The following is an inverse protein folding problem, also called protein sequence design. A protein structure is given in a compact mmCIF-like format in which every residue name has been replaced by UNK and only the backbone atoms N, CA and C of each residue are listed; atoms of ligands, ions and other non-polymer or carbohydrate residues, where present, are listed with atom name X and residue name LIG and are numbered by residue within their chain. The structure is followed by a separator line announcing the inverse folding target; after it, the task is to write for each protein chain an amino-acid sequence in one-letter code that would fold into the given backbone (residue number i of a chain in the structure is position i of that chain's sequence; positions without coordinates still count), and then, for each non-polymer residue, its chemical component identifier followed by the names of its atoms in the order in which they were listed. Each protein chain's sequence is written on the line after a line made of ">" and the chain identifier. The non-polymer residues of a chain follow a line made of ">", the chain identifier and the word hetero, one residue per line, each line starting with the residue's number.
data_IF_760615079961
#
_entry.id   IF_760615079961
#
_cell.length_a   1.000
_cell.length_b   1.000
_cell.length_c   1.000
_cell.angle_alpha   90.00
_cell.angle_beta   90.00
_cell.angle_gamma   90.00
#
_symmetry.space_group_name_H-M   'P 1'
#
loop_
_entity.id
_entity.type
_entity.pdbx_description
1 polymer ?
#
# COMPACT_ATOMS: atom_id res chain seq x y z
N UNK A 1 8.61 30.17 4.03
CA UNK A 1 9.33 28.77 3.86
C UNK A 1 9.41 27.43 4.67
N UNK A 2 10.05 27.91 5.63
CA UNK A 2 10.09 26.33 7.22
C UNK A 2 8.93 26.03 7.26
N UNK A 3 8.15 26.65 7.56
CA UNK A 3 6.29 25.84 8.00
C UNK A 3 6.08 25.43 7.14
N UNK A 4 6.08 25.42 5.98
CA UNK A 4 5.52 24.57 4.89
C UNK A 4 6.73 23.38 4.11
N UNK A 5 8.05 23.10 5.05
CA UNK A 5 8.61 22.55 4.30
C UNK A 5 8.39 20.70 4.54
N UNK A 6 7.26 20.50 5.70
CA UNK A 6 7.17 19.10 6.12
C UNK A 6 6.01 18.74 4.50
N UNK A 7 5.17 19.48 4.64
CA UNK A 7 4.26 19.43 2.99
C UNK A 7 5.12 19.24 1.39
N UNK A 8 6.31 19.88 1.58
CA UNK A 8 7.24 19.41 0.06
C UNK A 8 7.99 18.27 0.37
N UNK A 9 8.03 18.31 1.80
CA UNK A 9 8.86 16.49 2.17
C UNK A 9 7.98 15.24 1.48
N UNK A 10 6.82 15.84 2.02
CA UNK A 10 5.72 14.65 1.61
C UNK A 10 5.60 14.45 0.49
N UNK A 11 5.35 15.64 -0.55
CA UNK A 11 4.64 15.02 -1.94
C UNK A 11 5.93 14.57 -2.93
N UNK A 12 7.07 15.09 -2.27
CA UNK A 12 8.50 14.75 -2.94
C UNK A 12 8.69 12.75 -2.23
N UNK A 13 7.73 12.60 -1.69
CA UNK A 13 8.11 11.44 -1.14
C UNK A 13 6.63 10.83 -1.94
N UNK A 14 5.76 11.07 -2.02
CA UNK A 14 4.61 10.81 -2.77
C UNK A 14 5.34 10.53 -4.26
N UNK A 15 5.41 11.71 -4.79
CA UNK A 15 6.37 11.41 -5.95
C UNK A 15 7.01 10.25 -6.40
N UNK A 16 8.09 10.03 -5.55
CA UNK A 16 8.86 9.13 -5.40
C UNK A 16 9.02 7.75 -5.59
N UNK A 17 7.93 7.51 -4.77
CA UNK A 17 6.45 6.24 -4.28
C UNK A 17 5.54 6.01 -5.50
N UNK A 18 4.93 6.60 -6.62
CA UNK A 18 4.66 6.35 -7.64
C UNK A 18 5.80 6.50 -8.60
N UNK A 19 7.00 6.74 -8.91
CA UNK A 19 7.67 6.63 -9.74
C UNK A 19 8.16 5.15 -9.73
N UNK A 20 8.55 4.75 -8.53
CA UNK A 20 8.85 3.08 -8.50
C UNK A 20 7.66 1.93 -8.72
N UNK A 21 6.31 2.55 -9.19
CA UNK A 21 5.65 1.63 -9.40
C UNK A 21 6.13 1.32 -11.34
N UNK A 22 6.72 2.10 -11.76
CA UNK A 22 7.27 1.74 -13.01
C UNK A 22 8.09 0.15 -12.94
N UNK A 23 8.46 0.16 -12.04
CA UNK A 23 9.62 -1.09 -11.18
C UNK A 23 8.52 -1.95 -11.55
N UNK A 24 6.89 -2.04 -11.58
CA UNK A 24 6.67 -3.31 -11.08
C UNK A 24 5.85 -3.57 -12.18
N UNK A 25 4.98 -2.71 -13.26
CA UNK A 25 4.62 -2.71 -14.77
C UNK A 25 4.96 -1.39 -15.05
N UNK A 26 5.46 -1.54 -16.31
CA UNK A 26 6.01 -0.76 -17.26
C UNK A 26 4.85 0.16 -17.74
N UNK A 27 3.78 -0.22 -17.69
CA UNK A 27 2.20 1.01 -17.69
C UNK A 27 2.40 2.45 -16.81
N UNK A 28 2.82 1.40 -15.45
CA UNK A 28 2.11 2.38 -14.90
C UNK A 28 3.74 4.09 -14.29
N UNK A 29 3.70 4.69 -15.26
CA UNK A 29 4.26 5.88 -15.41
C UNK A 29 3.24 6.78 -15.47
N UNK A 30 3.57 8.01 -14.55
CA UNK A 30 3.62 9.56 -14.05
C UNK A 30 4.47 10.42 -14.38
N UNK A 31 4.20 11.20 -14.72
CA UNK A 31 5.40 12.57 -15.60
C UNK A 31 5.12 13.35 -14.48
N UNK A 32 6.28 13.67 -14.29
CA UNK A 32 6.15 15.52 -13.03
C UNK A 32 5.26 16.16 -13.34
N UNK A 33 5.38 16.43 -14.45
CA UNK A 33 4.00 18.08 -15.21
C UNK A 33 2.98 17.52 -14.52
N UNK A 34 2.65 16.12 -14.74
CA UNK A 34 0.55 15.95 -14.63
C UNK A 34 0.83 15.56 -12.74
N UNK A 35 1.85 15.67 -11.81
CA UNK A 35 1.67 15.40 -10.41
C UNK A 35 1.95 16.19 -9.67
N UNK A 36 2.83 17.54 -10.71
CA UNK A 36 2.58 19.36 -9.99
C UNK A 36 1.56 19.46 -10.36
N UNK A 37 0.60 19.53 -11.23
CA UNK A 37 -0.55 19.91 -11.63
C UNK A 37 -1.74 19.09 -10.34
N UNK A 38 -1.86 18.15 -10.38
CA UNK A 38 -2.57 17.54 -9.21
C UNK A 38 -2.64 17.88 -7.55
N UNK A 39 -0.51 18.62 -7.28
CA UNK A 39 -0.35 18.80 -6.06
C UNK A 39 -0.94 20.23 -6.10
N UNK A 40 -0.94 21.07 -7.08
CA UNK A 40 -1.24 22.56 -6.96
C UNK A 40 -2.90 22.74 -7.11
N UNK A 41 -3.82 21.18 -7.98
CA UNK A 41 -4.67 21.68 -7.58
C UNK A 41 -5.41 20.75 -6.25
N UNK A 42 -4.49 19.87 -5.58
CA UNK A 42 -4.82 19.34 -4.05
C UNK A 42 -4.12 21.12 -3.28
N UNK A 43 -4.03 21.71 -3.59
CA UNK A 43 -3.50 22.65 -2.45
C UNK A 43 -4.88 23.93 -2.66
N UNK A 44 -5.50 23.53 -3.66
CA UNK A 44 -6.67 24.45 -4.15
C UNK A 44 -7.85 23.99 -3.58
N UNK A 45 -8.10 22.71 -3.17
CA UNK A 45 -9.13 22.03 -2.75
C UNK A 45 -9.19 21.50 -1.33
N UNK A 46 -8.29 21.38 -0.83
CA UNK A 46 -7.81 21.38 0.39
C UNK A 46 -8.35 21.98 1.47
N UNK A 47 -9.03 21.62 2.40
CA UNK A 47 -9.64 22.65 3.57
C UNK A 47 -8.81 23.76 4.10
N UNK A 48 -8.69 25.36 3.98
CA UNK A 48 -8.27 26.14 4.04
C UNK A 48 -8.27 26.47 6.04
N UNK A 49 -6.87 26.58 6.70
CA UNK A 49 -7.18 27.16 8.03
C UNK A 49 -6.22 28.21 8.02
N UNK A 50 -6.15 29.21 8.88
CA UNK A 50 -5.34 30.09 8.93
C UNK A 50 -4.06 29.61 10.25
N UNK A 51 -4.25 28.30 11.04
CA UNK A 51 -2.77 27.88 11.49
C UNK A 51 -1.94 27.30 10.42
N UNK A 52 -0.87 27.44 10.27
CA UNK A 52 -0.08 26.99 9.64
C UNK A 52 0.16 25.61 9.15
N UNK A 53 0.39 25.18 10.76
CA UNK A 53 0.09 23.93 11.07
C UNK A 53 -1.05 22.40 10.85
N UNK A 54 -1.85 23.53 11.24
CA UNK A 54 -3.76 23.02 10.81
C UNK A 54 -3.39 22.69 9.41
N UNK A 55 -3.30 23.44 8.91
CA UNK A 55 -2.90 23.59 7.33
C UNK A 55 -2.42 22.94 6.77
N UNK A 56 -1.31 22.37 6.74
CA UNK A 56 -0.53 21.43 6.29
C UNK A 56 -0.64 20.35 6.71
N UNK A 57 -0.98 19.74 7.33
CA UNK A 57 -1.91 18.38 7.84
C UNK A 57 -3.44 18.43 6.82
N UNK A 58 -3.75 19.09 7.13
CA UNK A 58 -5.24 18.91 5.55
C UNK A 58 -4.78 18.71 3.93
N UNK A 59 -3.28 19.48 3.92
CA UNK A 59 -2.90 19.58 2.79
C UNK A 59 -2.30 18.15 2.57
N UNK A 60 -1.40 17.24 3.51
CA UNK A 60 -0.79 16.16 3.18
C UNK A 60 -2.08 14.99 3.35
N UNK A 61 -2.70 14.88 4.43
CA UNK A 61 -4.42 13.88 3.95
C UNK A 61 -4.78 13.83 2.64
N UNK A 62 -5.31 15.63 2.43
CA UNK A 62 -5.87 15.69 1.17
C UNK A 62 -4.99 15.14 -0.26
N UNK A 63 -4.19 15.82 -0.21
CA UNK A 63 -2.95 15.55 -1.42
C UNK A 63 -2.78 13.95 -1.10
N UNK A 64 -2.45 13.45 -0.21
CA UNK A 64 -2.11 11.70 -0.10
C UNK A 64 -3.40 10.73 -0.59
N UNK A 65 -4.57 11.45 -0.14
CA UNK A 65 -5.77 10.62 -0.49
C UNK A 65 -6.58 10.96 -2.37
N UNK A 66 -5.93 11.70 -2.61
CA UNK A 66 -6.68 12.55 -4.17
C UNK A 66 -5.07 11.42 -5.15
N UNK A 67 -3.98 11.72 -4.34
CA UNK A 67 -2.87 10.83 -5.06
C UNK A 67 -3.39 9.27 -5.21
N UNK A 68 -3.60 9.06 -4.36
CA UNK A 68 -4.13 7.11 -4.09
C UNK A 68 -5.25 6.92 -5.19
N UNK A 69 -6.73 7.59 -4.94
CA UNK A 69 -7.22 7.82 -6.08
C UNK A 69 -6.83 7.90 -7.38
N UNK A 70 -6.37 9.04 -7.80
CA UNK A 70 -6.16 8.84 -9.15
C UNK A 70 -4.90 7.70 -9.79
N UNK A 71 -3.94 7.54 -8.77
CA UNK A 71 -3.41 6.42 -8.94
C UNK A 71 -4.74 4.84 -9.26
N UNK A 72 -4.86 4.75 -7.95
CA UNK A 72 -5.79 3.20 -8.20
C UNK A 72 -6.86 3.35 -9.61
N UNK A 73 -7.02 4.42 -9.91
CA UNK A 73 -7.44 4.00 -11.52
C UNK A 73 -7.21 3.87 -12.54
N UNK A 74 -5.58 3.99 -12.63
CA UNK A 74 -4.59 3.09 -13.62
C UNK A 74 -4.43 1.76 -13.24
N UNK A 75 -4.10 1.30 -11.52
CA UNK A 75 -3.87 0.20 -11.47
C UNK A 75 -4.43 -1.04 -11.83
N UNK A 76 -4.22 -2.29 -12.15
CA UNK A 76 -4.34 -3.55 -11.75
C UNK A 76 -5.02 -3.66 -10.40
N UNK A 77 -6.16 -4.39 -10.52
CA UNK A 77 -6.67 -4.45 -8.88
C UNK A 77 -5.32 -5.99 -7.99
N UNK A 78 -4.53 -6.22 -8.58
CA UNK A 78 -3.79 -7.05 -7.78
C UNK A 78 -2.76 -6.22 -6.94
N UNK A 79 -2.46 -4.92 -7.75
CA UNK A 79 -1.34 -3.74 -7.39
C UNK A 79 -2.37 -2.95 -6.33
N UNK A 80 -2.85 -2.90 -6.16
CA UNK A 80 -3.73 -1.89 -5.60
C UNK A 80 -3.72 -1.52 -4.09
N UNK A 81 -3.69 -2.93 -3.33
CA UNK A 81 -3.28 -3.10 -1.68
C UNK A 81 -1.42 -2.88 -1.48
N UNK A 82 -1.06 -3.30 -2.37
CA UNK A 82 0.20 -2.90 -2.40
C UNK A 82 1.09 -1.72 -2.77
N UNK A 83 -0.17 -1.33 -3.29
CA UNK A 83 0.50 0.45 -3.43
C UNK A 83 0.60 1.27 -2.07
N UNK A 84 -0.96 0.66 -1.56
CA UNK A 84 -1.55 1.19 -0.11
C UNK A 84 -0.35 0.74 0.70
N UNK A 85 -0.22 -0.11 0.93
CA UNK A 85 1.04 -0.87 1.94
C UNK A 85 2.47 0.07 1.46
N UNK A 86 2.24 0.53 0.22
CA UNK A 86 4.20 1.36 -0.29
C UNK A 86 3.89 2.87 0.80
N UNK A 87 2.49 3.21 0.24
CA UNK A 87 2.04 4.86 0.52
C UNK A 87 2.18 4.81 2.00
N UNK A 88 1.86 3.80 2.93
CA UNK A 88 1.71 3.96 4.55
C UNK A 88 3.27 3.40 4.80
N UNK A 89 4.00 2.55 4.17
CA UNK A 89 5.52 2.28 4.67
C UNK A 89 6.75 3.42 4.45
N UNK A 90 6.48 4.05 3.00
CA UNK A 90 6.94 5.00 3.24
C UNK A 90 6.77 6.60 3.59
N UNK A 91 5.52 6.57 4.06
CA UNK A 91 5.33 7.67 5.41
C UNK A 91 5.63 7.60 6.48
N UNK A 92 5.55 6.30 7.14
CA UNK A 92 5.83 5.95 8.46
C UNK A 92 7.48 6.02 8.44
N UNK A 93 8.39 6.09 7.36
CA UNK A 93 9.63 5.36 7.44
C UNK A 93 9.77 6.91 7.30
N UNK A 94 9.54 7.80 6.68
CA UNK A 94 9.90 8.90 6.68
C UNK A 94 9.55 9.60 8.11
N UNK A 95 8.79 9.33 8.88
CA UNK A 95 8.18 9.93 10.49
C UNK A 95 9.16 9.03 11.35
N UNK A 96 10.03 7.82 10.83
CA UNK A 96 10.59 7.18 12.13
C UNK A 96 9.78 6.14 12.93
N UNK A 97 9.02 6.01 12.21
CA UNK A 97 8.06 4.54 12.72
C UNK A 97 7.90 3.22 12.18
N UNK A 98 8.91 3.37 11.16
CA UNK A 98 9.77 1.90 10.39
C UNK A 98 11.03 1.98 10.43
N UNK A 99 11.54 0.65 10.79
CA UNK A 99 12.88 0.17 11.13
C UNK A 99 13.60 -0.10 9.38
N UNK A 100 13.89 -0.14 9.09
CA UNK A 100 14.94 -0.28 7.59
C UNK A 100 15.15 -1.55 7.73
N UNK A 101 15.77 -2.20 8.66
CA UNK A 101 15.81 -3.69 8.55
C UNK A 101 14.37 -4.46 9.15
N UNK A 102 13.69 -3.92 9.85
CA UNK A 102 12.06 -4.64 10.03
C UNK A 102 11.67 -4.69 8.48
N UNK A 103 11.60 -3.65 7.97
CA UNK A 103 10.77 -3.86 6.39
C UNK A 103 11.68 -4.75 5.33
N UNK A 104 12.98 -4.98 5.39
CA UNK A 104 13.76 -5.69 4.74
C UNK A 104 13.27 -7.01 5.18
N UNK A 105 13.30 -7.50 6.14
CA UNK A 105 12.56 -8.46 7.06
C UNK A 105 11.54 -9.34 6.29
N UNK A 106 10.37 -7.82 6.38
CA UNK A 106 9.06 -8.33 5.79
C UNK A 106 9.28 -9.12 4.22
N UNK A 107 10.18 -8.21 3.53
CA UNK A 107 10.61 -8.54 1.99
C UNK A 107 11.11 -10.00 2.26
N UNK A 108 12.24 -10.40 2.48
CA UNK A 108 13.08 -11.23 2.03
C UNK A 108 12.95 -12.31 3.07
N UNK A 109 12.63 -12.04 4.34
CA UNK A 109 12.94 -12.97 5.43
C UNK A 109 14.28 -13.00 5.84
N UNK A 110 14.48 -14.36 6.23
CA UNK A 110 16.08 -14.62 7.17
C UNK A 110 16.46 -14.69 5.97
N UNK A 111 17.86 -14.12 6.15
CA UNK A 111 19.27 -13.80 5.50
C UNK A 111 20.15 -15.35 5.47
N UNK A 112 19.99 -15.61 7.11
CA UNK A 112 20.16 -16.87 7.18
C UNK A 112 19.91 -18.41 7.23
N UNK A 113 20.07 -19.39 7.47
CA UNK A 113 20.01 -21.09 7.90
C UNK A 113 19.87 -21.33 9.31
N UNK A 114 20.28 -19.62 9.71
CA UNK A 114 21.08 -20.17 11.12
C UNK A 114 19.59 -20.84 11.97
N UNK A 115 19.37 -21.55 12.83
CA UNK A 115 18.91 -21.92 13.80
C UNK A 115 19.66 -21.70 15.14
N UNK A 116 19.37 -20.63 15.85
CA UNK A 116 19.66 -20.33 17.11
C UNK A 116 19.52 -21.81 17.97
N UNK A 117 18.65 -22.51 18.02
CA UNK A 117 18.05 -23.87 18.72
C UNK A 117 17.45 -24.26 17.93
N UNK A 118 16.88 -25.82 18.82
CA UNK A 118 15.98 -27.00 17.92
C UNK A 118 14.77 -26.63 17.98
N UNK A 119 13.72 -26.65 16.65
CA UNK A 119 12.35 -26.19 16.87
C UNK A 119 11.61 -27.38 17.85
N UNK A 120 10.94 -26.32 18.73
CA UNK A 120 9.80 -26.34 20.51
C UNK A 120 8.90 -27.08 19.62
N UNK A 121 8.63 -27.30 18.88
CA UNK A 121 7.03 -27.57 17.86
C UNK A 121 7.22 -28.77 16.68
N UNK A 122 7.76 -29.55 16.42
CA UNK A 122 8.00 -30.10 15.20
C UNK A 122 6.64 -30.52 14.64
N UNK A 123 5.73 -30.99 15.76
CA UNK A 123 4.67 -31.66 15.52
C UNK A 123 3.57 -30.77 14.81
N UNK A 124 3.72 -29.21 14.59
CA UNK A 124 2.93 -27.88 13.77
C UNK A 124 3.91 -26.98 13.07
N UNK A 125 4.72 -27.01 13.56
CA UNK A 125 5.35 -25.42 13.43
C UNK A 125 6.48 -26.35 12.41
N UNK A 126 6.63 -25.89 10.79
CA UNK A 126 7.74 -26.31 9.82
C UNK A 126 9.03 -25.69 10.64
N UNK A 127 10.33 -26.69 10.34
CA UNK A 127 11.34 -25.86 10.80
C UNK A 127 11.93 -24.85 9.46
N UNK A 128 10.89 -24.50 8.26
CA UNK A 128 11.62 -22.92 7.76
C UNK A 128 10.90 -22.42 8.56
N UNK A 129 9.73 -22.56 9.24
CA UNK A 129 8.86 -21.43 9.70
C UNK A 129 9.82 -21.26 11.16
N UNK A 130 10.58 -21.81 11.60
CA UNK A 130 11.25 -21.61 12.87
C UNK A 130 12.55 -21.12 12.77
N UNK A 131 13.13 -21.45 11.76
CA UNK A 131 14.52 -20.80 11.02
C UNK A 131 13.64 -19.20 10.70
N UNK A 132 12.54 -18.65 10.21
CA UNK A 132 12.04 -17.13 10.12
C UNK A 132 12.06 -17.33 11.57
N UNK A 133 11.74 -17.61 12.54
CA UNK A 133 11.63 -17.29 13.95
C UNK A 133 12.50 -16.68 14.74
N UNK A 134 13.42 -17.57 14.20
CA UNK A 134 14.98 -17.72 14.70
C UNK A 134 16.07 -16.35 14.24
N UNK A 135 14.89 -15.80 13.01
CA UNK A 135 16.11 -14.60 12.35
C UNK A 135 15.56 -13.63 12.93
N UNK A 136 13.89 -14.05 13.13
CA UNK A 136 13.01 -12.43 13.47
C UNK A 136 13.47 -11.75 14.73
N UNK A 137 13.96 -13.02 15.69
CA UNK A 137 14.53 -12.51 16.77
C UNK A 137 16.05 -11.58 16.88
N UNK A 138 16.47 -11.63 15.92
CA UNK A 138 17.88 -10.92 15.67
C UNK A 138 17.51 -9.19 15.53
N UNK A 139 16.09 -8.90 15.40
CA UNK A 139 15.94 -7.86 15.27
C UNK A 139 15.86 -7.06 16.82
N UNK A 140 15.68 -6.23 16.94
CA UNK A 140 16.13 -5.31 18.46
C UNK A 140 14.89 -5.09 18.95
N UNK A 141 14.15 -5.03 18.04
CA UNK A 141 12.45 -5.33 18.70
C UNK A 141 11.85 -6.80 19.42
N UNK A 142 12.59 -7.76 18.84
CA UNK A 142 12.56 -9.34 19.13
C UNK A 142 13.76 -10.19 19.95
N UNK A 143 14.41 -8.84 20.54
CA UNK A 143 15.04 -9.92 21.09
C UNK A 143 14.61 -10.26 22.77
N UNK A 144 15.36 -11.73 22.79
CA UNK A 144 14.66 -12.58 23.37
C UNK A 144 13.18 -13.82 23.11
N UNK A 145 12.84 -12.95 21.83
CA UNK A 145 11.68 -13.94 21.26
C UNK A 145 11.51 -15.64 20.91
N UNK A 146 13.10 -16.01 20.46
CA UNK A 146 12.87 -17.49 20.60
C UNK A 146 12.51 -18.27 22.25
N UNK A 147 13.02 -17.19 23.27
CA UNK A 147 12.63 -18.10 24.49
C UNK A 147 11.42 -17.75 24.90
N UNK A 148 11.09 -16.53 24.76
CA UNK A 148 9.39 -16.57 24.85
C UNK A 148 8.49 -17.00 23.76
N UNK A 149 8.58 -18.02 22.62
CA UNK A 149 7.86 -18.58 21.37
C UNK A 149 7.70 -19.94 22.29
N UNK A 150 8.84 -20.20 22.98
CA UNK A 150 9.16 -21.66 23.61
C UNK A 150 8.26 -21.59 24.84
N UNK A 151 8.49 -20.71 25.86
CA UNK A 151 7.57 -20.55 26.82
C UNK A 151 5.98 -20.22 27.02
N UNK A 152 5.52 -20.16 25.55
CA UNK A 152 4.34 -19.79 25.44
C UNK A 152 3.54 -20.99 24.02
N UNK A 153 4.05 -21.67 24.03
CA UNK A 153 3.88 -22.71 22.48
C UNK A 153 2.48 -23.02 22.34
N UNK A 154 1.83 -23.20 23.89
CA UNK A 154 0.18 -23.28 23.91
C UNK A 154 -0.55 -22.02 22.87
N UNK A 155 -0.31 -20.78 23.40
CA UNK A 155 -1.00 -19.90 23.23
C UNK A 155 -0.63 -19.56 21.11
N UNK A 156 0.75 -19.85 21.32
CA UNK A 156 0.85 -19.57 19.53
C UNK A 156 0.77 -20.93 18.76
N UNK A 157 0.09 -22.06 19.54
CA UNK A 157 -0.57 -23.07 18.91
C UNK A 157 -1.69 -22.33 18.39
N UNK A 158 -2.26 -22.03 19.69
CA UNK A 158 -3.86 -21.48 19.39
C UNK A 158 -3.56 -20.37 18.66
N UNK A 159 -2.72 -19.60 18.12
CA UNK A 159 -2.58 -18.64 17.19
C UNK A 159 -2.62 -19.43 16.17
N UNK A 160 -1.93 -20.16 16.00
CA UNK A 160 -1.48 -20.86 14.45
C UNK A 160 -2.82 -21.60 13.72
N UNK A 161 -3.39 -22.37 14.69
CA UNK A 161 -4.58 -22.94 14.20
C UNK A 161 -5.91 -21.90 14.11
N UNK A 162 -5.73 -20.58 14.19
CA UNK A 162 -6.83 -19.52 14.24
C UNK A 162 -7.09 -18.98 12.68
N UNK A 163 -8.69 -18.92 12.52
CA UNK A 163 -8.83 -18.72 11.07
C UNK A 163 -8.45 -17.22 11.42
N UNK A 164 -8.41 -16.26 11.85
CA UNK A 164 -8.16 -15.00 12.15
C UNK A 164 -7.28 -14.18 13.07
N UNK A 165 -6.06 -15.27 13.03
CA UNK A 165 -4.68 -15.15 13.77
C UNK A 165 -4.06 -13.59 13.30
N UNK A 166 -4.11 -13.44 12.28
CA UNK A 166 -3.74 -11.41 12.24
C UNK A 166 -4.48 -10.48 13.53
N UNK A 167 -5.61 -10.88 13.77
CA UNK A 167 -6.26 -10.51 14.72
C UNK A 167 -5.69 -10.96 16.31
N UNK A 168 -5.22 -11.98 16.28
CA UNK A 168 -5.04 -12.59 17.75
C UNK A 168 -3.85 -12.03 18.58
N UNK A 169 -3.53 -11.47 19.56
CA UNK A 169 -2.28 -10.54 20.06
C UNK A 169 -0.94 -11.79 20.53
N UNK A 170 -0.14 -11.03 20.31
CA UNK A 170 1.04 -12.33 20.59
C UNK A 170 1.09 -12.49 22.45
N UNK A 171 1.75 -13.28 22.98
CA UNK A 171 1.80 -13.46 24.09
C UNK A 171 2.99 -12.15 24.94
N UNK A 172 1.86 -11.70 26.01
CA UNK A 172 2.69 -10.49 27.07
C UNK A 172 4.27 -10.82 27.00
N UNK A 173 5.06 -10.57 26.47
CA UNK A 173 4.83 -8.49 26.97
C UNK A 173 4.86 -8.15 25.47
N UNK A 174 4.64 -8.83 24.36
CA UNK A 174 5.26 -8.45 22.69
C UNK A 174 3.50 -7.71 22.40
N UNK A 175 2.48 -8.55 23.30
CA UNK A 175 1.34 -7.59 22.74
C UNK A 175 0.98 -6.40 22.87
N UNK A 176 1.81 -5.82 23.97
CA UNK A 176 1.70 -4.47 24.35
C UNK A 176 3.09 -3.81 23.74
N UNK A 177 4.51 -3.98 23.58
CA UNK A 177 5.43 -3.32 22.98
C UNK A 177 5.35 -3.33 21.10
N UNK A 178 4.51 -4.40 21.08
CA UNK A 178 4.90 -4.19 19.31
C UNK A 178 4.08 -3.11 18.65
N UNK A 179 4.21 -2.42 17.66
CA UNK A 179 3.16 -2.23 16.60
C UNK A 179 2.60 -3.01 15.77
N UNK A 180 1.77 -2.68 15.10
CA UNK A 180 0.69 -3.67 13.99
C UNK A 180 1.81 -3.74 13.45
N UNK A 181 2.95 -2.92 12.50
CA UNK A 181 3.91 -3.23 11.59
C UNK A 181 4.63 -4.61 12.39
N UNK A 182 4.81 -4.54 13.17
CA UNK A 182 6.17 -5.54 13.98
C UNK A 182 5.18 -7.03 13.73
N UNK A 183 4.10 -6.60 14.75
CA UNK A 183 2.95 -8.03 14.20
C UNK A 183 3.14 -8.53 13.24
N UNK A 184 2.96 -7.72 12.02
CA UNK A 184 2.93 -8.59 10.72
C UNK A 184 4.42 -9.56 10.59
N UNK A 185 5.76 -9.27 11.17
CA UNK A 185 6.65 -9.54 10.69
C UNK A 185 6.60 -11.46 11.33
N UNK A 186 5.87 -11.13 12.92
CA UNK A 186 5.71 -12.40 13.43
C UNK A 186 5.17 -13.39 12.31
N UNK A 187 3.70 -12.42 12.28
CA UNK A 187 2.59 -13.14 11.74
C UNK A 187 3.03 -13.62 9.79
N UNK A 188 4.06 -12.98 9.41
CA UNK A 188 4.90 -14.08 8.02
C UNK A 188 5.24 -15.10 8.40
N UNK A 189 5.96 -15.17 9.56
CA UNK A 189 7.08 -16.02 9.90
C UNK A 189 6.14 -17.44 10.58
N UNK A 190 4.86 -17.32 10.84
CA UNK A 190 3.89 -18.50 11.22
C UNK A 190 2.61 -18.54 10.28
N UNK A 191 2.14 -17.82 10.21
CA UNK A 191 1.13 -17.47 9.09
C UNK A 191 0.98 -16.74 8.28
N UNK A 192 1.80 -16.94 6.76
CA UNK A 192 2.22 -16.75 5.79
C UNK A 192 0.43 -16.02 5.18
N UNK A 193 -0.21 -16.68 5.22
CA UNK A 193 -1.83 -16.83 4.50
C UNK A 193 -2.64 -15.73 4.96
N UNK A 194 -2.04 -15.44 6.10
CA UNK A 194 -3.14 -13.64 6.71
C UNK A 194 -2.63 -12.93 6.55
N UNK A 195 -1.12 -13.17 6.04
CA UNK A 195 -0.79 -11.47 5.70
C UNK A 195 -1.26 -10.41 5.16
N UNK A 196 -1.85 -10.55 4.15
CA UNK A 196 -2.86 -10.22 3.15
C UNK A 196 -3.82 -9.18 4.28
N UNK A 197 -4.59 -10.14 5.33
CA UNK A 197 -5.53 -9.82 6.32
C UNK A 197 -4.64 -8.67 6.96
N UNK A 198 -3.28 -8.90 7.83
CA UNK A 198 -2.70 -8.01 8.42
C UNK A 198 -2.68 -6.93 7.97
N UNK A 199 -1.89 -6.99 6.44
CA UNK A 199 -1.65 -5.52 6.11
C UNK A 199 -3.05 -4.80 5.38
N UNK A 200 -4.24 -5.13 5.34
CA UNK A 200 -5.23 -4.71 4.94
C UNK A 200 -5.67 -3.61 6.58
N UNK A 201 -5.28 -4.27 8.05
CA UNK A 201 -5.50 -3.88 9.47
C UNK A 201 -4.53 -2.57 9.62
N UNK A 202 -3.26 -3.31 9.12
CA UNK A 202 -2.02 -2.22 9.28
C UNK A 202 -2.21 -0.64 7.93
N UNK A 203 -2.95 -0.81 7.20
CA UNK A 203 -3.00 0.17 5.95
C UNK A 203 -4.35 0.65 6.74
N UNK A 204 -5.20 0.31 7.45
CA UNK A 204 -6.79 0.66 7.80
C UNK A 204 -6.24 1.68 8.95
N UNK A 205 -5.52 1.54 10.18
CA UNK A 205 -4.81 1.84 11.08
C UNK A 205 -4.01 2.88 11.18
N UNK A 206 -3.05 2.78 10.11
CA UNK A 206 -2.16 3.96 9.61
C UNK A 206 -2.62 5.32 8.61
N UNK A 207 -3.70 5.00 7.82
CA UNK A 207 -3.48 5.89 6.50
C UNK A 207 -5.86 5.89 6.40
N UNK A 208 -6.21 5.01 7.12
CA UNK A 208 -7.74 5.09 6.73
C UNK A 208 -8.59 3.60 6.38
N UNK A 209 -9.42 3.42 6.33
CA UNK A 209 -10.50 2.32 5.96
C UNK A 209 -10.41 2.72 4.04
N UNK A 210 -10.50 3.94 4.16
CA UNK A 210 -10.69 4.69 2.65
C UNK A 210 -9.28 3.93 1.61
N UNK A 211 -8.11 3.21 2.22
CA UNK A 211 -7.25 2.63 1.46
C UNK A 211 -6.73 2.06 0.98
N UNK A 212 -7.97 0.78 1.70
CA UNK A 212 -8.40 -0.10 1.20
C UNK A 212 -9.37 -0.83 0.40
N UNK A 213 -9.86 0.17 0.23
CA UNK A 213 -10.94 -0.06 -0.33
C UNK A 213 -10.75 1.02 -2.10
N UNK A 214 -10.58 0.53 -2.74
CA UNK A 214 -10.27 1.17 -4.19
C UNK A 214 -11.67 1.93 -4.57
N UNK A 215 -11.52 2.96 -5.02
CA UNK A 215 -12.40 3.83 -5.39
C UNK A 215 -13.19 3.39 -7.23
N UNK A 216 -14.83 3.00 -6.78
CA UNK A 216 -15.18 2.79 -8.32
C UNK A 216 -14.40 3.69 -9.72
N UNK A 217 -14.73 2.94 -10.62
CA UNK A 217 -14.49 3.82 -12.05
C UNK A 217 -15.40 4.80 -11.92
N UNK A 218 -15.20 5.88 -12.21
CA UNK A 218 -16.07 7.29 -12.78
C UNK A 218 -15.21 7.93 -14.06
N UNK A 219 -15.73 7.72 -15.05
CA UNK A 219 -15.75 8.41 -16.39
C UNK A 219 -16.00 9.98 -16.50
N UNK A 220 -16.69 9.99 -15.63
CA UNK A 220 -17.42 11.28 -15.60
C UNK A 220 -16.51 12.59 -15.15
N UNK A 221 -15.80 11.57 -13.77
CA UNK A 221 -14.43 12.50 -13.27
C UNK A 221 -13.48 12.76 -14.32
N UNK A 222 -13.31 10.71 -14.60
CA UNK A 222 -12.20 11.25 -15.55
C UNK A 222 -12.17 12.29 -16.50
N UNK A 223 -13.25 12.58 -17.53
CA UNK A 223 -13.36 13.24 -18.57
C UNK A 223 -13.27 14.88 -17.69
N UNK A 224 -13.54 14.68 -17.02
CA UNK A 224 -13.22 16.31 -15.80
C UNK A 224 -11.89 16.87 -16.32
N UNK A 225 -11.23 15.59 -15.77
CA UNK A 225 -9.57 15.72 -15.52
C UNK A 225 -8.71 15.88 -16.53
N UNK A 226 -9.48 15.45 -17.81
CA UNK A 226 -9.03 15.40 -18.98
C UNK A 226 -8.98 16.68 -19.83
N UNK A 227 -7.70 16.46 -20.92
CA UNK A 227 -7.43 17.60 -21.44
C UNK A 227 -7.30 17.55 -23.18
N UNK A 228 -7.43 18.29 -24.44
CA UNK A 228 -7.21 17.94 -25.66
C UNK A 228 -5.62 17.50 -25.22
N UNK A 229 -4.48 17.54 -24.92
CA UNK A 229 -3.09 17.63 -24.52
C UNK A 229 -2.79 16.08 -23.37
N UNK A 230 -3.90 15.76 -23.16
CA UNK A 230 -3.96 14.47 -22.09
C UNK A 230 -5.11 13.84 -22.27
N UNK A 231 -4.87 12.86 -23.36
CA UNK A 231 -5.78 11.57 -23.50
C UNK A 231 -6.04 10.54 -22.63
N UNK A 232 -7.46 10.08 -23.01
CA UNK A 232 -7.79 9.16 -21.67
C UNK A 232 -7.68 7.79 -22.41
N UNK A 233 -7.12 6.99 -22.13
CA UNK A 233 -6.46 5.45 -22.65
C UNK A 233 -7.13 4.72 -21.42
N UNK A 234 -7.65 3.59 -22.56
CA UNK A 234 -8.48 2.90 -21.22
C UNK A 234 -7.89 1.55 -21.66
N UNK A 235 -7.41 0.96 -19.94
CA UNK A 235 -6.58 -0.18 -19.94
C UNK A 235 -7.74 -1.41 -19.69
N UNK A 236 -7.92 -2.37 -20.63
CA UNK A 236 -9.34 -3.32 -20.37
C UNK A 236 -8.26 -5.13 -19.95
N UNK A 237 -9.35 -5.36 -19.20
CA UNK A 237 -8.78 -6.95 -18.60
C UNK A 237 -9.46 -7.77 -19.73
N UNK A 238 -8.97 -8.92 -20.23
CA UNK A 238 -9.76 -9.71 -21.12
C UNK A 238 -11.19 -9.69 -20.91
N UNK A 239 -11.80 -9.59 -21.52
CA UNK A 239 -13.66 -9.69 -21.56
C UNK A 239 -14.32 -8.23 -20.75
N UNK A 240 -13.35 -7.39 -20.83
CA UNK A 240 -13.61 -5.91 -20.25
C UNK A 240 -14.20 -4.91 -21.63
N UNK A 241 -15.21 -4.62 -21.97
CA UNK A 241 -15.92 -3.31 -23.27
C UNK A 241 -15.86 -2.41 -22.36
N UNK A 242 -15.46 -1.18 -22.29
CA UNK A 242 -15.51 -0.06 -21.98
C UNK A 242 -16.76 0.84 -22.78
N UNK A 243 -16.86 0.12 -24.16
CA UNK A 243 -17.68 1.32 -25.40
C UNK A 243 -18.97 1.61 -25.01
N UNK A 244 -19.83 0.65 -24.78
CA UNK A 244 -20.89 1.17 -24.00
C UNK A 244 -21.34 1.82 -23.08
N UNK A 245 -20.13 2.24 -21.94
CA UNK A 245 -20.36 3.16 -21.05
C UNK A 245 -19.84 4.42 -21.59
N UNK A 246 -18.54 4.45 -22.16
CA UNK A 246 -18.73 5.70 -22.54
C UNK A 246 -19.69 6.27 -23.93
N UNK A 247 -20.21 5.39 -24.76
CA UNK A 247 -20.73 5.95 -25.95
C UNK A 247 -22.31 6.65 -24.97
N UNK A 248 -23.03 5.91 -23.98
CA UNK A 248 -23.97 6.72 -23.07
C UNK A 248 -23.45 7.66 -22.53
N UNK A 249 -22.24 8.20 -21.87
CA UNK A 249 -21.91 8.99 -21.45
C UNK A 249 -21.62 10.48 -22.12
N UNK A 250 -20.97 10.19 -23.66
CA UNK A 250 -20.97 10.89 -24.74
C UNK A 250 -22.30 11.41 -25.23
N UNK A 251 -22.94 10.90 -25.38
CA UNK A 251 -24.29 11.30 -25.26
C UNK A 251 -25.24 12.23 -24.58
N UNK A 252 -25.03 11.33 -23.74
CA UNK A 252 -25.48 12.51 -22.12
C UNK A 252 -24.38 13.59 -21.94
N UNK A 253 -23.37 13.93 -22.77
CA UNK A 253 -22.60 15.13 -22.68
C UNK A 253 -23.23 16.22 -24.10
N UNK A 254 -23.83 15.41 -25.18
CA UNK A 254 -23.87 15.53 -26.27
C UNK A 254 -22.95 16.10 -27.13
N UNK A 255 -22.17 15.11 -26.49
CA UNK A 255 -20.47 14.90 -27.75
C UNK A 255 -20.65 14.07 -28.58
N UNK A 256 -20.13 14.12 -29.68
CA UNK A 256 -19.88 13.46 -30.96
C UNK A 256 -18.74 12.50 -31.01
N UNK A 257 -18.79 11.46 -30.93
CA UNK A 257 -17.58 10.55 -30.74
C UNK A 257 -18.06 9.89 -31.97
N UNK A 258 -16.39 9.75 -32.75
CA UNK A 258 -15.98 9.17 -34.38
C UNK A 258 -15.06 7.78 -33.50
N UNK A 259 -15.16 6.72 -34.18
CA UNK A 259 -14.09 5.95 -33.90
C UNK A 259 -13.31 4.96 -35.20
N UNK A 260 -12.18 4.83 -34.64
CA UNK A 260 -11.39 4.09 -35.77
C UNK A 260 -11.20 2.93 -35.12
N UNK A 261 -11.33 1.62 -35.60
CA UNK A 261 -10.59 0.30 -35.26
C UNK A 261 -9.00 0.11 -35.63
N UNK A 262 -8.24 0.36 -35.08
CA UNK A 262 -6.82 -0.19 -34.74
C UNK A 262 -6.67 -1.58 -35.36
N UNK A 263 -6.80 -1.79 -36.62
CA UNK A 263 -6.27 -3.70 -37.17
C UNK A 263 -5.44 -3.71 -38.12
N UNK A 264 -4.71 -4.91 -38.57
CA UNK A 264 -3.71 -4.83 -39.84
C UNK A 264 -4.64 -4.21 -40.70
N UNK A 265 -3.63 -3.60 -41.95
CA UNK A 265 -4.36 -2.59 -43.01
C UNK A 265 -5.27 -1.26 -42.83
N UNK A 266 -5.37 -0.87 -41.43
CA UNK A 266 -6.06 0.64 -41.16
C UNK A 266 -5.25 1.25 -40.78
N UNK A 267 -3.32 1.38 -41.21
CA UNK A 267 -2.80 2.59 -41.11
C UNK A 267 -2.81 3.85 -43.02
N UNK A 268 -2.75 4.51 -42.67
CA UNK A 268 -2.77 5.63 -43.40
C UNK A 268 -1.65 5.04 -44.86
#
# INVERSE_FOLDING_TARGET
>A
RELYRPVALRASLLFFCISDLALVDPMYQYSLAWFISLFVRGIEEAPKSADVTERGLALNEYFTYSLYVNICRSLFERHKLMFSLLLAIKILQNQGGINGAEWRFLLAGPTSSDMSAPNPAPQWLTDKSWVEICNLAHLKTFAGFTDHFRDNLEHYKSLFDSNDAHNVPLAEPYASALTTFQRLLFLRCVRPDKVIMGVQGFVAENLGHKFIEPPPFDLATCYRESAPATPLIFVLSPGSDPMAALLTFAEEKGVRVESVSLGQGQGP
#
